data_IF_053732515755
#
_entry.id   IF_053732515755
#
_cell.length_a   1.000
_cell.length_b   1.000
_cell.length_c   1.000
_cell.angle_alpha   90.00
_cell.angle_beta   90.00
_cell.angle_gamma   90.00
#
_symmetry.space_group_name_H-M   'P 1'
#
loop_
_entity.id
_entity.type
_entity.pdbx_description
1 polymer ?
#
# COMPACT_ATOMS: atom_id res chain seq x y z
N UNK A 1 -21.24 -12.99 -21.05
CA UNK A 1 -20.83 -12.54 -19.65
C UNK A 1 -19.85 -13.01 -19.26
N UNK A 2 -18.74 -12.78 -19.26
CA UNK A 2 -17.77 -13.63 -19.17
C UNK A 2 -16.11 -12.78 -18.36
N UNK A 3 -16.83 -12.53 -16.84
CA UNK A 3 -16.18 -11.92 -16.06
C UNK A 3 -14.88 -12.98 -15.93
N UNK A 4 -13.90 -12.92 -16.50
CA UNK A 4 -12.41 -13.77 -16.43
C UNK A 4 -11.58 -13.50 -15.34
N UNK A 5 -12.18 -13.75 -14.29
CA UNK A 5 -10.91 -13.41 -13.03
C UNK A 5 -9.90 -13.75 -13.21
N UNK A 6 -9.12 -12.40 -13.65
CA UNK A 6 -8.01 -12.13 -13.66
C UNK A 6 -7.56 -11.93 -12.75
N UNK A 7 -7.19 -13.40 -11.69
CA UNK A 7 -6.04 -13.53 -10.51
C UNK A 7 -4.51 -13.56 -11.29
N UNK A 8 -4.04 -12.37 -10.94
CA UNK A 8 -2.30 -12.54 -11.05
C UNK A 8 -1.25 -13.81 -10.66
N UNK A 9 -1.39 -14.47 -10.55
CA UNK A 9 -0.17 -15.39 -9.62
C UNK A 9 1.07 -15.46 -9.53
N UNK A 10 1.15 -15.73 -8.69
CA UNK A 10 2.91 -15.09 -7.69
C UNK A 10 3.80 -16.31 -7.70
N UNK A 11 4.76 -16.12 -8.08
CA UNK A 11 6.10 -17.10 -8.00
C UNK A 11 6.87 -16.27 -6.90
N UNK A 12 7.20 -16.99 -5.67
CA UNK A 12 7.52 -16.68 -4.43
C UNK A 12 9.35 -18.08 -4.62
N UNK A 13 10.28 -17.30 -3.40
CA UNK A 13 11.82 -18.05 -3.51
C UNK A 13 11.17 -19.75 -2.79
N UNK A 14 10.14 -19.94 -2.28
CA UNK A 14 9.37 -21.57 -2.02
C UNK A 14 9.44 -22.32 -3.05
N UNK A 15 8.59 -21.74 -4.62
CA UNK A 15 8.35 -22.04 -5.60
C UNK A 15 9.80 -22.54 -6.39
N UNK A 16 11.02 -22.44 -6.52
CA UNK A 16 12.22 -22.17 -6.94
C UNK A 16 13.03 -23.98 -6.22
N UNK A 17 12.31 -23.82 -5.30
CA UNK A 17 12.90 -25.64 -4.51
C UNK A 17 12.29 -26.82 -4.86
N UNK A 18 11.53 -26.43 -5.64
CA UNK A 18 10.95 -28.00 -6.16
C UNK A 18 11.19 -28.70 -7.69
N UNK A 19 11.85 -26.96 -8.07
CA UNK A 19 12.75 -27.84 -9.57
C UNK A 19 14.26 -28.59 -9.25
N UNK A 20 14.13 -29.45 -8.64
CA UNK A 20 15.55 -30.22 -8.70
C UNK A 20 15.44 -32.25 -8.97
N UNK A 21 15.15 -31.76 -10.08
CA UNK A 21 15.18 -33.51 -10.71
C UNK A 21 15.86 -33.29 -10.95
N UNK A 22 16.31 -34.80 -10.90
CA UNK A 22 17.65 -35.46 -10.46
C UNK A 22 18.34 -35.84 -11.84
N UNK A 23 19.28 -35.17 -12.41
CA UNK A 23 20.13 -35.25 -13.32
C UNK A 23 20.83 -36.35 -13.01
N UNK A 24 20.57 -37.40 -13.31
CA UNK A 24 21.51 -38.95 -13.55
C UNK A 24 22.51 -38.64 -14.64
N UNK A 25 23.70 -38.78 -14.18
CA UNK A 25 24.77 -38.88 -15.09
C UNK A 25 24.75 -39.86 -16.34
N UNK A 26 25.30 -39.00 -17.28
CA UNK A 26 25.76 -39.67 -18.40
C UNK A 26 26.25 -38.57 -19.43
N UNK A 27 27.69 -38.19 -19.16
CA UNK A 27 28.69 -38.43 -20.61
C UNK A 27 28.57 -38.54 -21.96
N UNK A 28 28.84 -37.23 -23.11
CA UNK A 28 29.27 -37.10 -23.79
C UNK A 28 29.61 -36.29 -25.00
N UNK A 29 30.83 -35.71 -24.63
CA UNK A 29 31.74 -35.07 -25.91
C UNK A 29 30.84 -33.83 -26.15
N UNK A 30 32.00 -32.74 -26.14
CA UNK A 30 32.67 -32.01 -27.13
C UNK A 30 32.09 -31.41 -28.34
N UNK A 31 32.14 -29.95 -28.61
CA UNK A 31 32.77 -29.22 -29.40
C UNK A 31 32.80 -28.13 -29.31
N UNK A 32 33.83 -26.82 -29.91
CA UNK A 32 34.53 -25.43 -29.37
C UNK A 32 34.04 -24.38 -30.95
N UNK A 33 33.58 -23.33 -30.68
CA UNK A 33 34.14 -22.53 -31.60
C UNK A 33 33.53 -20.69 -31.02
N UNK A 34 34.41 -19.93 -31.02
CA UNK A 34 33.64 -18.50 -30.92
C UNK A 34 35.11 -18.24 -32.05
N UNK A 35 34.37 -17.07 -32.95
CA UNK A 35 34.79 -15.51 -32.82
C UNK A 35 33.66 -14.85 -33.50
N UNK A 36 33.65 -13.47 -32.88
CA UNK A 36 34.38 -12.20 -33.52
C UNK A 36 33.33 -11.35 -34.13
N UNK A 37 33.23 -10.10 -33.57
CA UNK A 37 33.45 -8.69 -34.05
C UNK A 37 32.60 -8.12 -34.89
N UNK A 38 31.89 -7.14 -34.41
CA UNK A 38 31.58 -5.79 -34.78
C UNK A 38 31.31 -5.41 -36.36
N UNK A 39 30.27 -3.99 -36.27
CA UNK A 39 30.12 -2.70 -37.07
C UNK A 39 28.99 -2.32 -36.86
N UNK A 40 28.17 -0.80 -36.39
CA UNK A 40 28.73 0.23 -37.45
C UNK A 40 28.19 0.86 -38.50
N UNK A 41 27.12 2.04 -38.41
CA UNK A 41 26.23 2.76 -39.43
C UNK A 41 24.69 2.65 -38.85
N UNK A 42 24.26 3.73 -38.42
CA UNK A 42 24.32 5.19 -39.16
C UNK A 42 23.11 5.27 -40.32
N UNK A 43 22.17 6.33 -40.02
CA UNK A 43 20.98 6.66 -40.22
C UNK A 43 20.22 6.21 -41.88
N UNK A 44 18.92 6.28 -41.52
CA UNK A 44 17.94 7.17 -42.73
C UNK A 44 16.85 6.97 -41.86
N UNK A 45 15.95 8.69 -42.17
CA UNK A 45 15.08 9.39 -42.30
C UNK A 45 14.79 9.54 -43.75
N UNK A 46 13.94 9.92 -44.77
CA UNK A 46 13.14 10.77 -44.57
C UNK A 46 12.26 9.65 -46.09
N UNK A 47 10.80 10.07 -45.98
CA UNK A 47 10.27 10.93 -46.96
C UNK A 47 8.26 11.18 -46.97
N UNK A 48 7.96 12.32 -47.13
CA UNK A 48 7.17 12.60 -47.57
C UNK A 48 6.24 12.52 -48.16
N UNK A 49 4.81 11.85 -49.00
CA UNK A 49 3.78 12.61 -49.83
C UNK A 49 2.92 13.62 -49.67
N UNK A 50 1.95 14.14 -50.45
CA UNK A 50 0.99 15.39 -50.72
C UNK A 50 -0.36 14.82 -50.94
N UNK A 51 -1.59 15.97 -50.32
CA UNK A 51 -2.07 15.89 -50.70
C UNK A 51 -2.59 16.71 -52.55
N UNK A 52 -3.49 16.76 -53.60
CA UNK A 52 -4.47 17.88 -53.05
C UNK A 52 -5.96 17.59 -52.90
N UNK A 53 -6.85 18.44 -52.57
CA UNK A 53 -7.39 19.62 -52.55
C UNK A 53 -8.56 19.74 -53.28
N UNK A 54 -9.35 20.75 -53.05
CA UNK A 54 -9.44 21.94 -52.60
C UNK A 54 -11.32 21.85 -52.25
N UNK A 55 -11.74 23.70 -51.74
CA UNK A 55 -11.73 24.86 -51.82
C UNK A 55 -12.36 25.70 -50.88
N UNK A 56 -11.87 26.99 -50.88
CA UNK A 56 -12.67 27.83 -49.78
C UNK A 56 -14.16 28.46 -49.94
N UNK A 57 -14.57 29.62 -49.27
CA UNK A 57 -15.24 30.55 -49.10
C UNK A 57 -16.18 31.19 -48.05
N UNK A 58 -15.67 32.32 -47.53
CA UNK A 58 -16.75 33.09 -46.74
C UNK A 58 -18.10 33.21 -47.52
N UNK A 59 -19.29 33.59 -46.68
CA UNK A 59 -19.44 34.71 -45.98
C UNK A 59 -20.89 34.67 -45.30
N UNK A 60 -20.86 35.64 -44.02
CA UNK A 60 -22.15 36.43 -43.36
C UNK A 60 -23.61 37.21 -44.08
N UNK A 61 -24.49 36.74 -43.91
CA UNK A 61 -25.24 37.61 -43.88
C UNK A 61 -26.84 37.42 -42.47
N UNK A 62 -27.24 38.46 -42.50
CA UNK A 62 -28.00 38.85 -41.13
C UNK A 62 -29.34 38.63 -41.11
N UNK A 63 -30.15 38.12 -40.08
CA UNK A 63 -31.72 38.60 -39.64
C UNK A 63 -32.79 38.27 -41.07
N UNK A 64 -33.76 37.78 -40.31
CA UNK A 64 -35.30 37.91 -40.61
C UNK A 64 -36.09 37.50 -39.19
N UNK A 65 -37.03 38.15 -39.25
CA UNK A 65 -37.94 37.46 -38.08
C UNK A 65 -38.94 36.78 -38.44
N UNK A 66 -39.87 35.97 -37.34
CA UNK A 66 -41.06 35.36 -37.61
C UNK A 66 -41.38 34.33 -36.61
N UNK A 67 -41.59 34.16 -35.32
CA UNK A 67 -43.30 34.95 -34.99
C UNK A 67 -44.20 33.77 -34.88
N UNK A 68 -44.43 33.22 -33.61
CA UNK A 68 -45.31 32.39 -33.06
C UNK A 68 -45.22 30.95 -32.76
N UNK A 69 -45.94 31.16 -31.03
CA UNK A 69 -46.21 30.07 -30.29
C UNK A 69 -45.06 29.76 -29.23
N UNK A 70 -45.72 30.52 -27.95
CA UNK A 70 -45.58 30.25 -26.90
C UNK A 70 -46.31 29.44 -26.12
N UNK A 71 -45.57 27.90 -25.01
CA UNK A 71 -46.41 27.54 -23.98
C UNK A 71 -47.19 25.92 -24.73
N UNK A 72 -46.33 24.94 -24.67
CA UNK A 72 -46.68 23.81 -24.60
C UNK A 72 -45.61 22.71 -23.77
N UNK A 73 -45.85 22.27 -22.59
CA UNK A 73 -45.41 21.16 -22.05
C UNK A 73 -44.08 20.48 -22.00
N UNK A 74 -43.44 21.72 -20.77
CA UNK A 74 -42.23 20.96 -19.84
C UNK A 74 -42.34 21.36 -18.42
N UNK A 75 -43.25 20.43 -18.03
CA UNK A 75 -43.27 20.81 -16.93
C UNK A 75 -43.14 19.29 -15.43
N UNK A 76 -42.20 18.27 -15.90
CA UNK A 76 -41.94 17.45 -14.88
C UNK A 76 -40.60 16.70 -15.14
N UNK A 77 -39.52 17.35 -14.88
CA UNK A 77 -38.40 16.94 -14.21
C UNK A 77 -37.26 17.26 -13.59
N UNK A 78 -37.64 17.72 -12.41
CA UNK A 78 -36.97 18.12 -11.60
C UNK A 78 -37.23 17.94 -9.56
N UNK A 79 -37.79 16.56 -10.06
CA UNK A 79 -37.90 15.65 -8.64
C UNK A 79 -37.99 14.31 -8.61
N UNK A 80 -36.15 13.87 -9.06
CA UNK A 80 -36.43 12.34 -9.30
C UNK A 80 -34.37 12.16 -8.98
N UNK A 81 -33.60 13.53 -8.52
CA UNK A 81 -32.30 13.69 -8.19
C UNK A 81 -31.55 14.03 -6.80
N UNK A 82 -32.78 13.57 -5.44
CA UNK A 82 -32.14 14.22 -4.65
C UNK A 82 -31.35 12.81 -3.94
N UNK A 83 -31.76 11.30 -4.19
CA UNK A 83 -31.38 10.32 -2.77
C UNK A 83 -29.94 9.64 -3.35
N UNK A 84 -29.60 9.74 -4.93
CA UNK A 84 -28.41 9.32 -5.21
C UNK A 84 -27.07 9.81 -5.04
N UNK A 85 -27.05 11.58 -4.87
CA UNK A 85 -26.05 12.09 -4.32
C UNK A 85 -25.68 11.99 -2.81
N UNK A 86 -26.49 11.42 -1.88
CA UNK A 86 -26.90 10.91 -0.51
C UNK A 86 -26.17 9.98 -0.54
N UNK A 87 -25.64 8.97 -1.25
CA UNK A 87 -25.46 7.30 -1.61
C UNK A 87 -23.81 7.89 -1.41
N UNK A 88 -23.66 8.66 -2.29
CA UNK A 88 -22.51 8.69 -3.16
C UNK A 88 -21.59 9.58 -1.94
N UNK A 89 -22.34 10.33 -1.56
CA UNK A 89 -21.57 11.56 -0.48
C UNK A 89 -21.26 10.96 0.66
N UNK A 90 -22.35 9.86 1.57
CA UNK A 90 -22.02 9.36 2.52
C UNK A 90 -21.00 8.30 2.41
N UNK A 91 -21.21 7.35 1.64
CA UNK A 91 -19.78 6.34 1.93
C UNK A 91 -18.44 7.23 1.45
N UNK A 92 -18.06 8.15 0.60
CA UNK A 92 -16.89 8.80 0.76
C UNK A 92 -16.87 9.56 1.41
N UNK A 93 -17.37 10.21 1.95
CA UNK A 93 -17.77 11.01 3.19
C UNK A 93 -17.41 9.96 4.46
N UNK A 94 -17.59 9.33 4.88
CA UNK A 94 -17.56 8.34 5.59
C UNK A 94 -16.33 8.02 6.09
N UNK A 95 -15.46 7.38 4.69
CA UNK A 95 -13.96 6.94 4.82
C UNK A 95 -13.35 8.37 4.81
N UNK A 96 -13.25 9.36 4.19
CA UNK A 96 -12.47 10.52 4.73
C UNK A 96 -12.71 10.87 6.22
N UNK A 97 -13.83 11.34 6.53
CA UNK A 97 -13.82 11.78 8.26
C UNK A 97 -13.14 10.15 9.19
N UNK A 98 -13.24 9.64 8.64
CA UNK A 98 -12.76 8.12 9.35
C UNK A 98 -10.81 7.87 9.27
N UNK A 99 -10.47 8.18 8.61
CA UNK A 99 -8.56 8.79 8.43
C UNK A 99 -8.71 9.70 8.70
N UNK A 100 -9.41 11.04 9.15
CA UNK A 100 -8.78 12.30 9.98
C UNK A 100 -9.31 12.30 11.15
N UNK A 101 -10.00 11.27 11.60
CA UNK A 101 -10.21 10.99 13.14
C UNK A 101 -8.76 9.92 13.59
N UNK A 102 -8.62 9.19 12.80
CA UNK A 102 -7.27 8.05 13.29
C UNK A 102 -6.11 9.13 13.30
N UNK A 103 -5.94 9.91 12.18
CA UNK A 103 -4.72 11.20 12.51
C UNK A 103 -5.28 12.22 13.44
N UNK A 104 -6.28 12.22 13.85
CA UNK A 104 -6.14 13.22 14.54
C UNK A 104 -5.84 12.72 16.04
N UNK A 105 -5.99 11.22 16.50
CA UNK A 105 -5.81 10.73 17.32
C UNK A 105 -4.48 10.41 17.61
N UNK A 106 -3.29 9.96 16.54
CA UNK A 106 -2.20 9.76 16.66
C UNK A 106 -1.46 11.14 16.62
N UNK A 107 -1.82 11.92 16.12
CA UNK A 107 -1.17 13.61 16.48
C UNK A 107 -1.48 14.31 18.26
N UNK A 108 -2.15 13.68 18.88
CA UNK A 108 -2.62 13.74 20.08
C UNK A 108 -0.98 13.27 21.03
N UNK A 109 -0.71 12.05 20.33
CA UNK A 109 1.01 11.28 21.04
C UNK A 109 1.99 12.02 20.29
N UNK A 110 1.92 12.43 18.79
CA UNK A 110 3.10 12.66 18.39
C UNK A 110 3.77 13.77 19.27
N UNK A 111 3.27 14.34 19.61
CA UNK A 111 4.33 16.04 20.68
C UNK A 111 5.07 15.63 21.71
N UNK A 112 4.74 14.30 21.89
CA UNK A 112 5.66 14.00 23.33
C UNK A 112 6.62 12.35 22.90
N UNK A 113 6.49 11.93 21.05
CA UNK A 113 7.14 10.39 20.69
C UNK A 113 8.91 10.68 21.27
N UNK A 114 9.39 11.74 21.32
CA UNK A 114 10.60 12.14 21.56
C UNK A 114 10.97 11.76 23.20
N UNK A 115 10.11 11.79 23.87
CA UNK A 115 10.40 11.55 25.18
C UNK A 115 9.72 10.14 25.82
N UNK A 116 9.13 9.61 25.42
CA UNK A 116 8.35 8.16 25.26
C UNK A 116 9.37 7.23 24.63
N UNK A 117 10.45 7.67 23.19
CA UNK A 117 11.58 6.72 23.03
C UNK A 117 12.66 7.66 23.40
N UNK A 118 12.77 7.96 24.55
CA UNK A 118 14.47 8.42 25.55
C UNK A 118 14.80 7.09 25.88
N UNK A 119 15.72 6.84 25.96
CA UNK A 119 16.68 5.67 26.27
C UNK A 119 17.48 5.66 27.51
N UNK A 120 17.51 5.24 29.15
CA UNK A 120 18.23 5.55 30.13
C UNK A 120 18.81 4.18 29.98
N UNK A 121 18.20 2.92 29.82
CA UNK A 121 18.77 1.71 29.81
C UNK A 121 18.09 0.69 29.07
N UNK A 122 18.92 -0.55 29.16
CA UNK A 122 18.27 -1.58 28.19
C UNK A 122 18.03 -2.89 29.70
N UNK A 123 17.21 -3.68 28.85
CA UNK A 123 16.83 -4.92 29.43
C UNK A 123 16.87 -5.96 28.98
N UNK A 124 17.24 -6.88 29.82
CA UNK A 124 17.29 -8.06 28.82
C UNK A 124 15.90 -9.23 29.23
N UNK A 125 15.05 -8.55 29.83
CA UNK A 125 13.83 -8.98 30.46
C UNK A 125 12.75 -8.08 29.63
N UNK A 126 11.80 -8.35 28.98
CA UNK A 126 10.53 -8.31 28.42
C UNK A 126 9.88 -8.23 29.64
N UNK A 127 9.25 -6.82 30.01
CA UNK A 127 8.05 -6.19 30.78
C UNK A 127 6.77 -6.69 30.35
N UNK A 128 5.85 -7.63 31.27
CA UNK A 128 4.49 -7.44 30.31
C UNK A 128 3.92 -6.49 30.35
N UNK A 129 3.45 -6.28 29.05
CA UNK A 129 2.18 -5.02 28.73
C UNK A 129 1.32 -4.77 29.32
N UNK A 130 0.71 -3.55 30.05
CA UNK A 130 -0.04 -2.90 30.96
C UNK A 130 -0.47 -1.67 30.22
N UNK A 131 -2.09 -1.62 30.72
CA UNK A 131 -2.96 -0.73 29.97
C UNK A 131 -1.83 1.06 29.54
N UNK A 132 -1.96 1.10 28.51
CA UNK A 132 -1.15 2.61 28.16
C UNK A 132 -0.08 2.25 27.46
N UNK A 133 -0.61 1.32 26.56
CA UNK A 133 0.34 0.52 25.53
C UNK A 133 0.15 1.61 23.93
N UNK A 134 1.07 2.16 23.42
CA UNK A 134 1.81 2.70 22.06
C UNK A 134 1.91 2.03 21.47
N UNK A 135 1.82 1.71 19.91
CA UNK A 135 2.76 0.88 19.34
C UNK A 135 3.16 2.62 18.47
N UNK A 136 4.79 2.08 17.49
CA UNK A 136 5.40 3.06 17.12
C UNK A 136 6.17 2.30 16.04
N UNK A 137 6.29 2.87 14.95
CA UNK A 137 7.24 3.08 13.98
C UNK A 137 8.63 3.83 14.13
N UNK A 138 9.80 3.20 14.78
CA UNK A 138 11.15 3.71 15.65
C UNK A 138 11.97 4.20 14.16
N UNK A 139 11.61 4.23 12.66
CA UNK A 139 12.02 4.55 11.91
C UNK A 139 11.60 5.68 11.42
N UNK A 140 10.14 5.73 11.31
CA UNK A 140 9.91 7.44 11.32
C UNK A 140 9.40 8.01 12.01
N UNK A 141 9.46 7.59 13.27
CA UNK A 141 8.86 7.96 15.11
C UNK A 141 7.56 8.56 14.79
N UNK A 142 6.85 7.80 14.35
CA UNK A 142 5.55 7.64 14.37
C UNK A 142 4.55 7.16 15.38
N UNK A 143 3.46 7.25 15.33
CA UNK A 143 2.66 6.19 16.19
C UNK A 143 1.99 5.35 14.77
N UNK A 144 2.18 4.04 14.98
CA UNK A 144 1.82 3.07 13.84
C UNK A 144 -0.09 2.46 14.14
N UNK A 145 -0.13 2.10 12.82
CA UNK A 145 -1.85 1.99 12.93
C UNK A 145 -2.18 1.02 13.23
N UNK A 146 -1.42 -0.33 14.11
CA UNK A 146 -1.68 -1.40 15.15
C UNK A 146 -2.24 -0.63 16.43
N UNK A 147 -1.91 0.80 16.63
CA UNK A 147 -2.87 1.54 17.65
C UNK A 147 -4.39 1.02 17.67
N UNK A 148 -5.25 1.48 16.01
CA UNK A 148 -6.11 1.52 16.40
C UNK A 148 -6.92 -0.17 16.66
N UNK A 149 -6.03 -1.33 16.78
CA UNK A 149 -6.27 -2.45 16.53
C UNK A 149 -5.96 -3.36 18.36
N UNK A 150 -5.31 -2.29 18.84
CA UNK A 150 -5.59 -2.92 20.54
C UNK A 150 -6.89 -2.81 21.34
N UNK A 151 -7.19 -3.81 21.95
CA UNK A 151 -8.02 -3.75 22.69
C UNK A 151 -8.38 -2.34 23.59
N UNK A 152 -9.61 -2.00 23.63
CA UNK A 152 -9.86 -0.16 24.51
C UNK A 152 -9.29 -0.29 25.74
N UNK A 153 -9.22 -1.31 26.38
CA UNK A 153 -8.83 -1.26 27.78
C UNK A 153 -7.07 -1.42 28.11
N UNK A 154 -6.45 -1.47 26.71
CA UNK A 154 -5.06 -1.47 26.22
C UNK A 154 -4.51 -0.18 26.04
N UNK A 155 -5.56 1.12 25.26
CA UNK A 155 -5.36 2.23 24.31
C UNK A 155 -4.90 3.40 25.47
N UNK A 156 -4.06 4.25 25.75
CA UNK A 156 -3.93 5.42 26.82
C UNK A 156 -4.93 6.11 26.19
N UNK A 157 -5.74 6.74 27.10
CA UNK A 157 -6.31 7.91 26.94
C UNK A 157 -5.84 9.49 26.50
N UNK A 158 -4.60 9.46 26.82
CA UNK A 158 -4.00 10.81 26.33
C UNK A 158 -2.48 11.02 26.45
N UNK A 159 -1.80 11.48 25.84
CA UNK A 159 -0.87 11.93 26.20
C UNK A 159 0.57 11.78 27.22
N UNK A 160 -0.72 11.26 28.52
CA UNK A 160 -0.08 11.54 29.96
C UNK A 160 -0.12 9.94 30.21
N UNK A 161 -1.12 9.33 30.01
CA UNK A 161 -1.49 7.76 30.29
C UNK A 161 -0.52 6.92 29.05
N UNK A 162 0.68 6.64 28.05
CA UNK A 162 1.32 6.27 27.99
C UNK A 162 2.17 5.32 28.77
N UNK A 163 2.03 4.02 29.22
CA UNK A 163 2.87 3.45 29.93
C UNK A 163 4.05 3.04 29.56
N UNK A 164 3.75 2.02 28.03
CA UNK A 164 4.58 1.74 27.73
C UNK A 164 4.50 1.52 26.06
N UNK A 165 5.84 1.86 25.23
CA UNK A 165 5.61 1.75 23.66
C UNK A 165 6.20 0.56 23.55
N UNK A 166 5.70 -0.22 22.35
CA UNK A 166 5.83 -0.76 21.28
C UNK A 166 6.62 -0.55 20.31
N UNK A 167 7.50 -0.85 20.63
CA UNK A 167 8.61 0.05 19.54
C UNK A 167 9.03 -1.16 17.82
N UNK A 168 8.44 -0.41 16.95
CA UNK A 168 8.95 -1.95 15.64
C UNK A 168 10.18 -1.00 14.52
N UNK A 169 10.65 -2.07 14.21
CA UNK A 169 11.75 -1.07 13.21
C UNK A 169 12.32 -2.44 11.94
N UNK A 170 10.83 -1.63 11.40
CA UNK A 170 11.13 -2.80 9.68
C UNK A 170 11.50 -2.69 8.82
N UNK A 171 12.01 -3.67 8.12
CA UNK A 171 12.26 -3.90 6.66
C UNK A 171 11.37 -4.33 5.39
N UNK A 172 11.00 -4.17 4.69
CA UNK A 172 10.29 -5.11 3.71
C UNK A 172 11.41 -5.68 2.63
N UNK A 173 11.39 -7.19 2.34
CA UNK A 173 12.09 -7.95 1.49
C UNK A 173 11.51 -8.54 0.33
N UNK A 174 11.76 -8.32 -0.94
CA UNK A 174 10.95 -8.72 -1.96
C UNK A 174 11.30 -10.84 -1.52
N UNK A 175 9.94 -11.28 -1.84
CA UNK A 175 10.04 -12.89 -1.47
C UNK A 175 9.35 -13.26 -2.84
N UNK A 176 9.16 -12.50 -3.79
CA UNK A 176 9.19 -12.99 -5.42
C UNK A 176 7.92 -12.17 -6.13
N UNK A 177 7.81 -12.33 -6.80
CA UNK A 177 6.77 -11.60 -8.27
C UNK A 177 5.46 -12.01 -8.75
N UNK A 178 4.65 -11.20 -8.72
CA UNK A 178 3.53 -11.83 -9.99
C UNK A 178 3.33 -11.77 -11.12
N UNK A 179 2.71 -11.94 -12.03
CA UNK A 179 2.27 -12.27 -13.31
C UNK A 179 2.61 -11.17 -14.02
N UNK A 180 2.20 -9.90 -13.17
CA UNK A 180 2.12 -8.59 -14.32
C UNK A 180 3.80 -7.79 -13.50
N UNK A 181 4.92 -8.59 -13.17
CA UNK A 181 5.76 -8.23 -13.14
C UNK A 181 5.93 -7.08 -11.55
N UNK A 182 4.85 -7.07 -11.12
CA UNK A 182 4.60 -6.25 -9.75
C UNK A 182 5.44 -7.29 -8.48
N UNK A 183 6.06 -6.89 -7.32
CA UNK A 183 7.04 -7.70 -5.95
C UNK A 183 5.78 -7.93 -5.51
N UNK A 184 6.08 -8.97 -4.83
CA UNK A 184 5.28 -9.40 -3.47
C UNK A 184 6.06 -9.34 -1.98
N UNK A 185 6.01 -8.27 -1.28
CA UNK A 185 6.57 -8.26 0.03
C UNK A 185 6.41 -9.10 1.11
N UNK A 186 7.38 -9.70 1.96
CA UNK A 186 7.24 -9.53 3.08
C UNK A 186 7.87 -8.90 4.49
N UNK A 187 7.37 -8.62 5.28
CA UNK A 187 7.85 -7.28 6.26
C UNK A 187 8.47 -8.16 7.70
N UNK A 188 10.07 -8.30 7.81
CA UNK A 188 10.75 -8.58 9.05
C UNK A 188 10.76 -6.68 10.26
N UNK A 189 9.95 -7.27 11.28
CA UNK A 189 10.16 -6.26 12.02
C UNK A 189 11.39 -6.43 13.75
N UNK A 190 12.30 -5.81 14.01
CA UNK A 190 12.88 -6.59 15.41
C UNK A 190 11.84 -5.33 15.80
N UNK A 191 11.37 -5.98 17.18
CA UNK A 191 10.37 -5.27 18.35
C UNK A 191 11.13 -4.73 19.37
N UNK A 192 10.72 -4.27 20.48
CA UNK A 192 11.20 -3.72 21.40
C UNK A 192 9.66 -3.37 22.52
N UNK A 193 9.98 -3.19 24.10
CA UNK A 193 9.06 -2.81 25.09
C UNK A 193 9.72 -2.02 25.82
N UNK A 194 8.88 -0.34 25.38
CA UNK A 194 10.15 0.76 26.06
C UNK A 194 9.00 1.02 27.52
N UNK A 195 9.77 0.98 28.63
CA UNK A 195 9.04 1.57 29.69
C UNK A 195 8.71 2.83 29.65
N UNK A 196 7.86 3.68 29.50
CA UNK A 196 7.96 4.82 29.46
C UNK A 196 8.26 5.83 30.86
N UNK A 197 7.94 5.21 32.08
CA UNK A 197 8.38 5.93 33.37
C UNK A 197 9.67 5.89 33.74
N UNK A 198 10.23 4.82 33.57
CA UNK A 198 12.41 4.74 33.35
C UNK A 198 13.03 4.53 32.31
N UNK A 199 12.57 4.77 30.87
CA UNK A 199 13.18 5.05 29.75
C UNK A 199 14.33 3.75 29.91
N UNK A 200 13.29 2.20 30.14
CA UNK A 200 14.34 1.14 29.75
C UNK A 200 13.82 0.69 28.59
N UNK A 201 14.71 0.10 27.73
CA UNK A 201 14.32 -0.17 26.68
C UNK A 201 14.52 -1.58 26.46
N UNK A 202 13.85 -3.26 26.48
CA UNK A 202 13.75 -3.92 26.60
C UNK A 202 13.63 -4.73 24.95
N UNK A 203 14.81 -5.77 23.93
CA UNK A 203 14.46 -6.11 23.10
C UNK A 203 13.77 -7.15 22.58
N UNK A 204 12.69 -7.96 22.41
CA UNK A 204 11.82 -8.91 22.31
C UNK A 204 12.13 -9.56 21.12
N UNK A 205 13.14 -9.25 20.18
CA UNK A 205 13.31 -10.46 19.57
C UNK A 205 12.56 -9.73 17.66
N UNK A 206 12.94 -10.78 16.90
CA UNK A 206 12.90 -10.32 15.34
C UNK A 206 11.71 -10.85 15.25
N UNK A 207 10.62 -10.62 14.63
CA UNK A 207 9.46 -11.21 13.95
C UNK A 207 9.14 -10.84 12.46
N UNK A 208 8.63 -12.07 11.74
CA UNK A 208 8.64 -12.00 10.33
C UNK A 208 6.87 -11.94 10.11
N UNK A 209 6.51 -11.43 9.02
CA UNK A 209 4.78 -11.80 8.95
C UNK A 209 4.78 -12.40 8.16
N UNK A 210 3.32 -12.23 7.42
CA UNK A 210 2.99 -14.06 6.38
C UNK A 210 3.97 -13.22 5.15
N UNK A 211 3.51 -14.56 3.96
CA UNK A 211 4.10 -14.18 2.68
C UNK A 211 2.90 -13.19 2.58
N UNK A 212 3.34 -12.57 0.94
CA UNK A 212 2.20 -11.81 0.21
C UNK A 212 1.37 -12.57 -0.27
N UNK A 213 0.01 -12.33 -0.79
CA UNK A 213 -0.90 -13.18 -1.07
C UNK A 213 -0.49 -13.97 -2.58
N UNK A 214 -0.88 -15.14 -2.25
CA UNK A 214 -0.19 -16.16 -3.54
C UNK A 214 -1.29 -15.48 -5.18
N UNK A 215 -2.29 -14.69 -4.93
CA UNK A 215 -2.19 -14.29 -5.90
C UNK A 215 -3.20 -12.93 -5.74
N UNK A 216 -3.59 -11.94 -6.98
CA UNK A 216 -3.83 -10.44 -6.28
C UNK A 216 -4.81 -10.50 -7.89
N UNK A 217 -5.84 -9.38 -7.41
CA UNK A 217 -7.01 -8.78 -8.55
C UNK A 217 -6.13 -7.30 -8.80
N UNK A 218 -5.82 -6.72 -10.16
CA UNK A 218 -5.71 -5.35 -10.01
C UNK A 218 -4.12 -5.15 -10.19
N UNK A 219 -3.57 -4.04 -10.73
CA UNK A 219 -1.99 -3.78 -10.82
C UNK A 219 -0.96 -3.72 -9.01
N UNK A 220 0.23 -3.62 -9.24
CA UNK A 220 0.75 -3.01 -8.12
C UNK A 220 1.64 -3.85 -7.26
N UNK A 221 2.21 -3.80 -6.42
CA UNK A 221 2.92 -4.89 -5.79
C UNK A 221 1.94 -4.79 -4.13
N UNK A 222 1.88 -6.22 -3.68
CA UNK A 222 1.34 -6.57 -2.45
C UNK A 222 2.35 -6.83 -1.49
N UNK A 223 2.14 -6.65 0.36
CA UNK A 223 2.64 -7.13 1.01
C UNK A 223 1.95 -7.64 1.90
N UNK A 224 2.62 -8.98 2.89
CA UNK A 224 1.91 -9.50 3.64
C UNK A 224 1.29 -9.10 4.96
N UNK A 225 1.49 -9.65 6.41
CA UNK A 225 0.97 -9.20 7.66
C UNK A 225 1.65 -8.18 7.89
N UNK A 226 1.41 -7.30 9.22
CA UNK A 226 2.20 -6.63 9.74
C UNK A 226 3.09 -7.41 10.92
N UNK A 227 3.84 -7.70 11.05
CA UNK A 227 4.99 -8.48 12.04
C UNK A 227 4.22 -8.17 13.81
N UNK A 228 4.02 -6.48 13.97
CA UNK A 228 3.65 -6.53 15.41
C UNK A 228 1.91 -7.03 15.59
N UNK A 229 0.73 -7.30 14.43
CA UNK A 229 0.09 -8.28 15.02
C UNK A 229 0.15 -9.54 15.26
N UNK A 230 1.12 -10.18 15.09
CA UNK A 230 1.40 -11.32 16.13
C UNK A 230 1.82 -11.51 17.68
N UNK A 231 2.50 -10.11 17.73
CA UNK A 231 3.07 -9.91 19.01
C UNK A 231 2.14 -9.40 19.71
N UNK A 232 1.50 -8.69 19.25
CA UNK A 232 0.05 -7.91 20.02
C UNK A 232 -0.74 -8.95 20.43
N UNK A 233 -1.28 -9.59 19.82
CA UNK A 233 -2.34 -10.68 19.83
C UNK A 233 -1.69 -11.67 21.13
N UNK A 234 0.02 -12.30 20.62
CA UNK A 234 0.30 -12.99 21.64
C UNK A 234 0.41 -12.53 23.12
N UNK A 235 1.06 -11.11 22.93
CA UNK A 235 1.00 -10.28 24.03
C UNK A 235 -0.50 -9.73 25.45
N UNK A 236 -1.72 -10.54 24.84
CA UNK A 236 -2.47 -10.08 24.87
C UNK A 236 -3.37 -9.10 24.88
N UNK A 237 -3.07 -8.05 24.08
CA UNK A 237 -3.46 -6.52 24.14
C UNK A 237 -3.95 -6.52 22.97
N UNK A 238 -4.64 -7.16 22.05
CA UNK A 238 -5.24 -7.15 20.83
C UNK A 238 -7.00 -8.34 21.00
#
# INVERSE_FOLDING_TARGET
>A
MDDKDNKRGFTGLSDLTSDVESISSKQHENHAESPGRAKSGINREPDSRQLPGEGNASDRKSVKSGSGGLFSGITKLLLAIPWQLYLVGGVAGYFYYQDTMEDREIDSFQGKIAYYLTRSADSNSVPRLVPGVLPVDLKTRTVDRMYFRLNDAYKPKSAADVSSVVGFKCSDEVVGSYSDGASGYQKSCDIYVIEVGNHTWSYVGNFTGSEPPNSKKGSGSKTGSHPAKDYLRKAGVM
#
